data_IF_406520115391
#
_entry.id   IF_406520115391
#
_cell.length_a   1.000
_cell.length_b   1.000
_cell.length_c   1.000
_cell.angle_alpha   90.00
_cell.angle_beta   90.00
_cell.angle_gamma   90.00
#
_symmetry.space_group_name_H-M   'P 1'
#
loop_
_entity.id
_entity.type
_entity.pdbx_description
1 polymer ?
#
# COMPACT_ATOMS: atom_id res chain seq x y z
N UNK A 1 6.71 15.28 -11.56
CA UNK A 1 6.18 14.47 -10.52
C UNK A 1 5.27 13.40 -10.80
N UNK A 2 5.39 12.33 -10.80
CA UNK A 2 4.58 11.12 -11.19
C UNK A 2 3.70 10.71 -10.03
N UNK A 3 2.76 10.35 -10.05
CA UNK A 3 1.66 9.62 -9.63
C UNK A 3 1.04 8.41 -9.99
N UNK A 4 1.57 7.45 -9.58
CA UNK A 4 0.41 5.72 -10.15
C UNK A 4 -0.86 5.77 -9.69
N UNK A 5 -2.11 6.23 -10.08
CA UNK A 5 -2.99 5.87 -9.56
C UNK A 5 -3.81 4.01 -9.58
N UNK A 6 -3.05 3.61 -9.67
CA UNK A 6 -2.98 1.97 -9.50
C UNK A 6 -1.98 0.96 -9.54
N UNK A 7 -1.58 0.65 -8.23
CA UNK A 7 -0.45 -0.41 -8.09
C UNK A 7 -0.69 -1.28 -7.17
N UNK A 8 -0.43 -2.65 -7.13
CA UNK A 8 0.03 -3.95 -6.26
C UNK A 8 0.61 -3.79 -4.93
N UNK A 9 1.11 -2.84 -4.67
CA UNK A 9 2.00 -2.55 -3.67
C UNK A 9 1.42 -3.42 -2.23
N UNK A 10 0.57 -3.01 -1.99
CA UNK A 10 0.46 -3.52 -0.77
C UNK A 10 -0.03 -5.62 -0.54
N UNK A 11 0.23 -6.06 -1.90
CA UNK A 11 -0.32 -7.21 -2.03
C UNK A 11 1.45 -7.64 -2.40
N UNK A 12 2.10 -7.16 -2.51
CA UNK A 12 3.75 -7.64 -2.48
C UNK A 12 4.13 -7.49 -0.68
N UNK A 13 3.10 -6.51 0.00
CA UNK A 13 3.93 -5.67 1.28
C UNK A 13 3.45 -7.37 2.08
N UNK A 14 2.08 -7.71 1.65
CA UNK A 14 1.59 -8.85 2.59
C UNK A 14 1.87 -9.82 2.55
N UNK A 15 2.33 -10.24 1.33
CA UNK A 15 3.09 -11.85 0.92
C UNK A 15 4.54 -11.56 1.47
N UNK A 16 5.11 -10.84 1.62
CA UNK A 16 6.17 -10.76 2.07
C UNK A 16 6.64 -10.88 3.68
N UNK A 17 5.78 -9.52 3.87
CA UNK A 17 5.53 -9.93 5.42
C UNK A 17 4.80 -11.32 5.86
N UNK A 18 4.43 -11.31 5.64
CA UNK A 18 3.90 -12.91 5.97
C UNK A 18 5.13 -13.86 5.81
N UNK A 19 5.93 -13.84 5.23
CA UNK A 19 7.33 -14.90 5.39
C UNK A 19 8.00 -14.16 6.31
N UNK A 20 7.82 -13.30 7.43
CA UNK A 20 8.50 -12.40 7.82
C UNK A 20 9.34 -11.45 7.47
N UNK A 21 9.31 -11.34 6.61
CA UNK A 21 10.01 -9.90 5.80
C UNK A 21 10.04 -8.39 6.32
N UNK A 22 10.64 -7.64 6.53
CA UNK A 22 10.53 -6.38 6.99
C UNK A 22 10.71 -5.30 5.92
N UNK A 23 10.70 -3.72 6.08
CA UNK A 23 10.79 -2.64 5.44
C UNK A 23 10.92 -3.14 3.85
N UNK A 24 9.43 -3.75 3.08
CA UNK A 24 9.48 -4.24 1.87
C UNK A 24 9.18 -2.83 0.87
N UNK A 25 8.51 -1.66 1.55
CA UNK A 25 8.52 -0.75 0.16
C UNK A 25 10.07 0.07 0.31
N UNK A 26 10.37 -0.14 1.47
CA UNK A 26 11.92 0.77 1.67
C UNK A 26 13.12 -0.46 0.27
N UNK A 27 12.97 -1.60 1.08
CA UNK A 27 14.06 -2.44 0.33
C UNK A 27 13.74 -2.71 -1.66
N UNK A 28 12.67 -2.89 -1.62
CA UNK A 28 12.41 -3.10 -2.84
C UNK A 28 11.52 -2.24 -4.11
N UNK A 29 11.12 -1.10 -3.26
CA UNK A 29 10.08 -0.42 -4.27
C UNK A 29 11.09 0.73 -4.48
N UNK A 30 11.42 1.74 -3.16
CA UNK A 30 11.98 2.90 -2.72
C UNK A 30 12.60 3.73 -4.26
N UNK A 31 13.75 2.77 -4.52
CA UNK A 31 14.68 3.22 -5.23
C UNK A 31 14.05 3.32 -7.14
N UNK A 32 13.14 2.33 -6.62
CA UNK A 32 12.71 2.47 -8.45
C UNK A 32 11.58 3.50 -8.66
N UNK A 33 11.09 3.63 -7.22
CA UNK A 33 10.20 5.02 -7.40
C UNK A 33 10.61 6.46 -7.65
N UNK A 34 12.25 6.63 -6.51
CA UNK A 34 13.27 8.01 -6.83
C UNK A 34 13.42 7.89 -8.42
N UNK A 35 13.85 6.91 -8.90
CA UNK A 35 14.74 6.77 -10.23
C UNK A 35 13.91 6.91 -11.03
N UNK A 36 12.35 6.84 -11.34
CA UNK A 36 11.31 7.04 -11.65
C UNK A 36 10.90 8.84 -11.40
N UNK A 37 11.28 8.69 -10.32
CA UNK A 37 10.45 10.51 -10.03
C UNK A 37 8.82 10.42 -9.72
N UNK A 38 8.82 9.16 -9.36
CA UNK A 38 7.24 8.99 -8.54
C UNK A 38 7.43 9.38 -7.03
N UNK A 39 6.16 9.89 -6.84
CA UNK A 39 6.32 10.90 -5.63
C UNK A 39 5.09 10.10 -4.58
N UNK A 40 4.37 9.26 -5.16
CA UNK A 40 3.29 8.42 -4.49
C UNK A 40 2.29 8.07 -5.32
N UNK A 41 1.18 7.35 -4.96
CA UNK A 41 0.26 6.66 -5.39
C UNK A 41 -0.91 6.18 -4.59
N UNK A 42 -2.02 5.27 -5.41
CA UNK A 42 -2.73 4.49 -5.17
C UNK A 42 -2.12 3.39 -4.87
N UNK A 43 -2.03 2.71 -3.56
CA UNK A 43 -1.80 1.44 -3.34
C UNK A 43 -3.25 0.56 -3.09
N UNK A 44 -3.03 -0.88 -3.61
CA UNK A 44 -4.59 -1.13 -4.06
C UNK A 44 -4.17 -2.69 -2.45
N UNK A 45 -5.05 -2.45 -1.81
CA UNK A 45 -5.18 -4.19 -1.23
C UNK A 45 -6.44 -4.59 -2.26
N UNK A 46 -5.61 -5.84 -3.01
CA UNK A 46 -6.28 -6.93 -3.60
C UNK A 46 -6.03 -8.37 -3.08
N UNK A 47 -7.74 -9.20 -3.30
CA UNK A 47 -6.94 -10.17 -2.85
C UNK A 47 -6.94 -11.03 -4.20
N UNK A 48 -5.56 -11.57 -3.85
CA UNK A 48 -5.22 -12.37 -5.56
C UNK A 48 -5.62 -13.84 -4.94
N UNK A 49 -5.96 -14.87 -6.54
CA UNK A 49 -5.76 -15.99 -6.47
C UNK A 49 -4.18 -16.33 -5.93
N UNK A 50 -3.85 -17.25 -5.12
CA UNK A 50 -5.07 -18.46 -4.77
C UNK A 50 -5.95 -17.93 -3.40
N UNK A 51 -5.86 -16.55 -2.95
CA UNK A 51 -6.60 -16.75 -1.81
C UNK A 51 -7.85 -15.71 -1.51
N UNK A 52 -8.32 -16.34 -2.72
CA UNK A 52 -9.72 -15.39 -2.92
C UNK A 52 -11.12 -16.32 -2.63
N UNK A 53 -10.90 -17.88 -1.72
CA UNK A 53 -11.54 -18.50 -0.82
C UNK A 53 -11.91 -18.45 0.50
N UNK A 54 -11.19 -17.49 1.24
CA UNK A 54 -11.48 -16.63 1.76
C UNK A 54 -11.11 -15.12 2.08
N UNK A 55 -12.09 -14.34 1.26
CA UNK A 55 -11.81 -13.19 0.89
C UNK A 55 -11.73 -12.12 2.31
N UNK A 56 -12.74 -12.30 3.38
CA UNK A 56 -12.05 -11.39 4.58
C UNK A 56 -11.27 -11.52 5.02
N UNK A 57 -11.14 -12.69 5.45
CA UNK A 57 -10.15 -13.37 6.13
C UNK A 57 -8.46 -12.62 5.53
N UNK A 58 -8.07 -12.86 4.08
CA UNK A 58 -7.00 -12.49 3.72
C UNK A 58 -7.29 -10.76 3.68
N UNK A 59 -8.75 -9.66 3.13
CA UNK A 59 -8.08 -8.86 3.41
C UNK A 59 -7.33 -8.56 4.99
N UNK A 60 -8.44 -8.69 6.12
CA UNK A 60 -7.52 -8.69 7.33
C UNK A 60 -6.09 -8.84 7.33
N UNK A 61 -5.73 -9.96 6.90
CA UNK A 61 -4.22 -10.30 6.80
C UNK A 61 -3.41 -9.10 5.75
N UNK A 62 -4.23 -8.81 4.80
CA UNK A 62 -3.20 -7.75 4.26
C UNK A 62 -3.28 -6.33 5.35
N UNK A 63 -4.38 -5.70 5.51
CA UNK A 63 -4.49 -4.44 6.18
C UNK A 63 -3.40 -4.83 7.50
N UNK A 64 -3.38 -5.47 8.22
CA UNK A 64 -2.16 -5.88 9.36
C UNK A 64 -1.15 -5.98 8.80
N UNK A 65 -0.55 -6.55 7.65
CA UNK A 65 0.55 -6.21 7.46
C UNK A 65 0.84 -4.94 6.83
N UNK A 66 0.09 -4.17 5.62
CA UNK A 66 -0.19 -3.12 5.54
C UNK A 66 0.14 -1.98 6.64
N UNK A 67 -0.59 -1.90 7.48
CA UNK A 67 -0.41 -1.25 8.56
C UNK A 67 0.64 -1.06 9.42
N UNK A 68 1.47 -2.49 9.83
CA UNK A 68 2.73 -2.50 9.82
C UNK A 68 3.45 -1.85 9.06
N UNK A 69 3.63 -2.11 7.96
CA UNK A 69 4.63 -1.42 7.07
C UNK A 69 4.56 0.35 7.37
N UNK A 70 3.17 0.34 7.09
CA UNK A 70 3.39 1.93 7.43
C UNK A 70 3.76 2.43 8.58
N UNK A 71 3.09 2.45 9.79
CA UNK A 71 3.99 2.05 10.90
C UNK A 71 5.50 2.43 11.35
N UNK A 72 5.94 1.11 10.69
CA UNK A 72 7.25 1.05 10.70
C UNK A 72 8.04 1.81 9.73
N UNK A 73 7.54 2.90 8.58
CA UNK A 73 7.96 3.26 7.79
C UNK A 73 7.95 4.90 7.49
N UNK A 74 7.48 5.01 8.93
CA UNK A 74 6.71 7.02 8.24
C UNK A 74 7.72 7.48 7.95
N UNK A 75 9.05 7.31 8.27
CA UNK A 75 10.51 8.11 7.44
C UNK A 75 10.01 8.27 5.96
N UNK A 76 9.66 7.31 5.78
CA UNK A 76 9.36 7.64 3.91
C UNK A 76 7.94 7.29 3.41
N UNK A 77 7.08 6.93 4.46
CA UNK A 77 5.51 7.24 3.86
C UNK A 77 4.63 8.17 4.49
N UNK A 78 3.24 8.71 3.83
CA UNK A 78 2.64 9.25 4.59
C UNK A 78 1.32 8.61 3.62
N UNK A 79 0.38 8.48 4.39
CA UNK A 79 -1.07 8.46 4.32
C UNK A 79 -1.62 9.84 3.98
N UNK A 80 -2.55 9.81 2.99
CA UNK A 80 -2.68 11.30 2.56
C UNK A 80 -4.47 10.78 2.18
N UNK A 81 -5.29 11.99 2.77
CA UNK A 81 -6.55 12.03 2.69
C UNK A 81 -7.12 13.08 1.63
N UNK A 82 -6.51 13.90 1.18
CA UNK A 82 -6.73 15.03 0.64
C UNK A 82 -5.61 15.62 -0.07
N UNK A 83 -5.52 16.80 -1.09
CA UNK A 83 -4.29 17.66 -1.63
C UNK A 83 -3.47 18.02 -0.38
N UNK A 84 -3.67 18.51 0.64
CA UNK A 84 -3.01 19.28 1.00
C UNK A 84 -2.05 18.27 2.05
N UNK A 85 -2.36 17.24 2.10
CA UNK A 85 -1.67 16.01 2.88
C UNK A 85 -0.86 15.33 1.97
N UNK A 86 -1.02 15.50 0.46
CA UNK A 86 -0.29 14.97 -0.55
C UNK A 86 0.87 16.15 -0.64
N UNK A 87 0.51 17.22 -0.92
CA UNK A 87 1.60 18.75 -0.68
C UNK A 87 2.88 18.38 0.05
N UNK A 88 2.22 18.19 1.49
CA UNK A 88 2.99 18.16 2.83
C UNK A 88 4.17 17.00 2.36
N UNK A 89 2.92 16.00 1.80
CA UNK A 89 4.22 14.69 1.71
C UNK A 89 5.11 14.58 0.72
N UNK A 90 5.41 15.69 -0.18
CA UNK A 90 6.38 16.12 -1.32
C UNK A 90 6.85 16.75 -0.61
N UNK A 91 6.69 17.63 0.37
CA UNK A 91 7.63 18.85 0.67
C UNK A 91 8.69 18.04 1.83
N UNK A 92 8.33 16.91 2.48
CA UNK A 92 9.09 15.92 2.85
C UNK A 92 9.52 15.03 2.35
N UNK A 93 9.36 14.91 0.86
CA UNK A 93 10.33 13.86 0.83
C UNK A 93 9.79 12.47 1.00
N UNK A 94 8.46 12.15 1.36
CA UNK A 94 8.04 11.06 1.40
C UNK A 94 7.12 10.54 0.37
N UNK A 95 6.91 9.39 -0.10
CA UNK A 95 5.82 8.94 -0.85
C UNK A 95 4.51 8.98 -0.28
N UNK A 96 3.84 9.95 -1.00
CA UNK A 96 2.48 9.84 -0.77
C UNK A 96 1.48 9.09 -1.19
N UNK A 97 0.68 8.34 -0.28
CA UNK A 97 -0.06 6.91 -0.43
C UNK A 97 -1.49 7.34 0.07
N UNK A 98 -2.21 6.87 -1.29
CA UNK A 98 -3.62 6.57 -1.37
C UNK A 98 -3.89 5.20 -0.96
N UNK A 99 -4.40 4.75 0.24
CA UNK A 99 -4.78 3.47 0.32
C UNK A 99 -6.17 3.17 -0.38
N UNK A 100 -6.17 2.26 -1.37
CA UNK A 100 -6.87 1.45 -2.56
C UNK A 100 -7.14 0.14 -1.76
N UNK A 101 -9.18 -0.25 -2.32
CA UNK A 101 -9.14 -1.22 -2.77
C UNK A 101 -9.75 -1.64 -3.83
N UNK A 102 -9.44 -3.12 -3.59
CA UNK A 102 -9.79 -3.79 -5.50
C UNK A 102 -10.64 -4.77 -4.83
N UNK A 103 -11.57 -4.56 -5.83
CA UNK A 103 -13.08 -5.56 -5.51
C UNK A 103 -13.53 -5.31 -4.36
N UNK A 104 -14.62 -5.92 -3.93
CA UNK A 104 -15.55 -5.91 -2.97
C UNK A 104 -15.91 -7.16 -2.25
N UNK A 105 -15.59 -7.64 -2.65
CA UNK A 105 -15.73 -9.38 -2.16
C UNK A 105 -15.43 -9.33 -0.61
N UNK A 106 -14.47 -9.18 0.19
CA UNK A 106 -14.28 -9.09 1.25
C UNK A 106 -15.39 -8.07 2.51
N UNK A 107 -16.23 -7.23 1.61
CA UNK A 107 -17.42 -6.94 2.29
C UNK A 107 -18.94 -7.46 2.57
N UNK A 108 -18.70 -8.67 1.71
CA UNK A 108 -19.40 -9.47 1.29
C UNK A 108 -20.59 -9.20 0.81
N UNK A 109 -21.77 -9.52 1.02
CA UNK A 109 -23.21 -9.30 0.30
C UNK A 109 -24.42 -8.54 1.15
N UNK A 110 -24.04 -8.45 2.27
CA UNK A 110 -25.19 -7.54 3.08
C UNK A 110 -25.15 -6.06 3.03
N UNK A 111 -26.64 -5.76 2.55
CA UNK A 111 -27.10 -4.43 1.75
C UNK A 111 -26.74 -3.39 2.66
#
# INVERSE_FOLDING_TARGET
>A
MLIDIHGDIWTDVTVKRSLGEKDIIKRYHLDRFKKGKMVGGVFMVWIDPPHDERPKERFLESIKYMCQEIWENQDILRVIYNSKDFYHAVDEGKLAVILGMEGLSPLGENP
#
